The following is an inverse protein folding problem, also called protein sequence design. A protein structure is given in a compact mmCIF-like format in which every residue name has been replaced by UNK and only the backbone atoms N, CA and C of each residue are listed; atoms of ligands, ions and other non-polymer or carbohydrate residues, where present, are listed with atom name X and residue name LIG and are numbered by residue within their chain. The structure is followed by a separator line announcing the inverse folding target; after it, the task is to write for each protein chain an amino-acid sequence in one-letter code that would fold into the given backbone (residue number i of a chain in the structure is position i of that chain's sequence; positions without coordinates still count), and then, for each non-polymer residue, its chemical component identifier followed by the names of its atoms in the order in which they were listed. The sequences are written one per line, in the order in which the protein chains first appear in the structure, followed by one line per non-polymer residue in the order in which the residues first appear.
data_IF_889195381627
#
_entry.id   IF_889195381627
#
_cell.length_a   1.000
_cell.length_b   1.000
_cell.length_c   1.000
_cell.angle_alpha   90.00
_cell.angle_beta   90.00
_cell.angle_gamma   90.00
#
_symmetry.space_group_name_H-M   'P 1'
#
loop_
_entity.id
_entity.type
_entity.pdbx_description
1 polymer ?
#
# COMPACT_ATOMS: atom_id res chain seq x y z
N UNK A 1 49.63 56.10 -52.62
CA UNK A 1 49.98 55.40 -53.76
C UNK A 1 49.01 54.06 -53.78
N UNK A 2 48.13 53.85 -54.54
CA UNK A 2 47.72 52.48 -54.93
C UNK A 2 46.18 52.22 -54.39
N UNK A 3 45.32 52.49 -55.27
CA UNK A 3 44.25 51.98 -55.14
C UNK A 3 43.90 50.38 -55.14
N UNK A 4 43.28 49.93 -55.11
CA UNK A 4 42.78 48.40 -55.40
C UNK A 4 41.19 48.24 -54.86
N UNK A 5 40.38 48.11 -56.10
CA UNK A 5 39.03 48.33 -56.34
C UNK A 5 39.09 46.53 -56.28
N UNK A 6 37.81 46.13 -55.43
CA UNK A 6 36.89 44.70 -55.00
C UNK A 6 35.64 45.34 -55.61
N UNK A 7 35.38 44.51 -56.48
CA UNK A 7 33.61 44.01 -56.78
C UNK A 7 32.87 43.71 -55.97
N UNK A 8 31.87 43.65 -55.75
CA UNK A 8 30.87 43.31 -55.03
C UNK A 8 30.15 42.35 -55.78
N UNK A 9 30.12 40.76 -54.58
CA UNK A 9 28.79 40.09 -55.51
C UNK A 9 28.02 39.65 -54.40
N UNK A 10 26.62 40.35 -54.95
CA UNK A 10 25.57 40.13 -54.30
C UNK A 10 25.24 38.23 -54.38
N UNK A 11 24.87 38.30 -53.03
CA UNK A 11 24.67 36.79 -53.03
C UNK A 11 22.74 36.89 -53.08
N UNK A 12 22.23 36.15 -54.50
CA UNK A 12 20.82 35.27 -54.18
C UNK A 12 20.28 34.84 -53.24
N UNK A 13 19.16 35.35 -52.15
CA UNK A 13 18.18 34.95 -51.65
C UNK A 13 17.26 34.10 -52.34
N UNK A 14 17.89 32.67 -52.08
CA UNK A 14 16.74 31.32 -52.30
C UNK A 14 16.04 31.43 -51.07
N UNK A 15 14.73 31.78 -51.54
CA UNK A 15 13.47 31.58 -50.60
C UNK A 15 12.73 30.25 -50.66
N UNK A 16 13.11 29.24 -49.70
CA UNK A 16 13.24 27.90 -49.16
C UNK A 16 11.21 27.90 -48.90
N UNK A 17 10.34 27.52 -49.76
CA UNK A 17 9.14 27.56 -48.81
C UNK A 17 9.05 26.02 -48.49
N UNK A 18 8.88 26.17 -46.73
CA UNK A 18 8.92 25.50 -46.46
C UNK A 18 7.30 24.93 -46.55
N UNK A 19 7.14 23.22 -46.77
CA UNK A 19 6.28 22.69 -47.07
C UNK A 19 5.75 22.29 -45.84
N UNK A 20 4.53 22.01 -45.28
CA UNK A 20 3.79 21.93 -44.10
C UNK A 20 4.25 20.50 -43.85
N UNK A 21 5.04 19.97 -42.92
CA UNK A 21 5.07 18.72 -42.55
C UNK A 21 3.85 17.84 -42.19
N UNK A 22 3.31 17.07 -42.89
CA UNK A 22 2.35 16.17 -42.71
C UNK A 22 2.99 15.68 -41.52
N UNK A 23 1.55 16.25 -39.88
CA UNK A 23 2.14 15.11 -38.75
C UNK A 23 1.46 13.85 -39.39
N UNK A 24 2.03 13.12 -38.97
CA UNK A 24 1.59 11.67 -39.27
C UNK A 24 0.44 11.36 -37.96
N UNK A 25 -0.41 10.86 -39.03
CA UNK A 25 -1.67 10.42 -38.28
C UNK A 25 -1.32 9.05 -37.50
N UNK A 26 -0.97 9.34 -35.97
CA UNK A 26 -0.52 7.95 -35.33
C UNK A 26 -1.63 7.20 -35.77
N UNK A 27 -1.26 5.90 -36.18
CA UNK A 27 -2.90 4.91 -36.18
C UNK A 27 -2.95 4.68 -34.38
N UNK A 28 -4.00 5.13 -34.12
CA UNK A 28 -4.34 5.12 -32.86
C UNK A 28 -4.64 2.87 -32.55
N UNK A 29 -4.19 2.80 -31.81
CA UNK A 29 -3.45 0.84 -31.56
C UNK A 29 -4.81 0.73 -30.73
N UNK A 30 -6.37 0.43 -31.11
CA UNK A 30 -7.76 0.27 -30.39
C UNK A 30 -7.69 -1.02 -30.83
N UNK A 31 -6.31 -1.37 -29.42
CA UNK A 31 -6.36 -2.83 -28.98
C UNK A 31 -6.85 -3.18 -27.39
N UNK A 32 -7.64 -4.45 -26.93
CA UNK A 32 -8.09 -4.90 -25.83
C UNK A 32 -6.59 -5.47 -25.50
N UNK A 33 -6.74 -5.86 -24.19
CA UNK A 33 -5.92 -6.66 -23.80
C UNK A 33 -6.43 -7.91 -23.20
N UNK A 34 -5.74 -9.41 -22.70
CA UNK A 34 -6.68 -10.33 -22.60
C UNK A 34 -6.95 -10.30 -20.93
N UNK A 35 -7.70 -10.63 -20.35
CA UNK A 35 -8.03 -10.49 -19.03
C UNK A 35 -6.75 -11.60 -18.43
N UNK A 36 -6.02 -10.84 -17.45
CA UNK A 36 -5.49 -12.31 -16.73
C UNK A 36 -6.54 -13.44 -15.74
N UNK A 37 -5.87 -14.67 -16.14
CA UNK A 37 -6.56 -15.58 -14.83
C UNK A 37 -6.00 -15.44 -13.59
N UNK A 38 -6.61 -15.57 -13.27
CA UNK A 38 -6.59 -15.17 -11.33
C UNK A 38 -6.33 -16.96 -10.82
N UNK A 39 -5.30 -16.89 -10.43
CA UNK A 39 -5.37 -18.61 -9.90
C UNK A 39 -5.48 -18.66 -8.19
N UNK A 40 -6.57 -18.98 -7.78
CA UNK A 40 -6.50 -19.28 -6.45
C UNK A 40 -5.64 -20.01 -5.79
N UNK A 41 -5.21 -20.09 -4.21
CA UNK A 41 -4.94 -21.30 -3.56
C UNK A 41 -5.90 -21.66 -2.40
N UNK A 42 -5.66 -23.22 -1.91
CA UNK A 42 -6.49 -23.45 -0.91
C UNK A 42 -7.08 -22.60 -0.08
N UNK A 43 -6.29 -21.73 0.50
CA UNK A 43 -6.17 -20.45 1.66
C UNK A 43 -7.16 -19.36 1.12
N UNK A 44 -7.42 -19.16 -0.18
CA UNK A 44 -8.50 -18.21 -0.64
C UNK A 44 -9.58 -18.40 -0.27
N UNK A 45 -10.19 -17.52 0.36
CA UNK A 45 -11.83 -17.32 0.94
C UNK A 45 -12.42 -17.68 -0.10
N UNK A 46 -13.35 -19.14 -0.14
CA UNK A 46 -14.49 -19.32 -0.75
C UNK A 46 -15.52 -18.49 -1.08
N UNK A 47 -15.23 -17.44 -0.89
CA UNK A 47 -16.10 -16.36 -1.45
C UNK A 47 -15.45 -15.50 -2.49
N UNK A 48 -14.40 -15.21 -2.79
CA UNK A 48 -13.34 -14.96 -4.05
C UNK A 48 -14.16 -14.64 -5.26
N UNK A 49 -14.53 -13.80 -5.65
CA UNK A 49 -14.83 -13.72 -6.85
C UNK A 49 -14.51 -14.78 -7.99
N UNK A 50 -15.21 -15.17 -8.65
CA UNK A 50 -15.16 -16.00 -10.17
C UNK A 50 -14.38 -14.82 -11.29
N UNK A 51 -13.87 -15.57 -11.77
CA UNK A 51 -13.39 -14.87 -13.07
C UNK A 51 -15.00 -14.17 -13.73
N UNK A 52 -15.04 -13.01 -14.13
CA UNK A 52 -16.27 -12.14 -14.47
C UNK A 52 -16.85 -12.87 -15.93
N UNK A 53 -17.49 -12.32 -16.44
CA UNK A 53 -18.07 -12.39 -17.72
C UNK A 53 -17.63 -11.55 -18.59
N UNK A 54 -17.65 -12.58 -19.44
CA UNK A 54 -17.40 -11.28 -20.72
C UNK A 54 -18.18 -10.00 -20.60
N UNK A 55 -17.44 -9.19 -21.30
CA UNK A 55 -18.45 -7.33 -21.12
C UNK A 55 -18.75 -7.41 -22.61
N UNK A 56 -19.90 -6.84 -23.32
CA UNK A 56 -20.26 -7.02 -24.43
C UNK A 56 -20.04 -5.64 -25.38
N UNK A 57 -20.01 -4.60 -24.69
CA UNK A 57 -19.41 -3.20 -24.98
C UNK A 57 -18.16 -2.63 -24.64
N UNK A 58 -17.43 -2.23 -25.99
CA UNK A 58 -16.40 -1.66 -25.89
C UNK A 58 -15.87 0.22 -26.17
N UNK A 59 -15.64 0.96 -24.55
CA UNK A 59 -15.50 2.66 -24.85
C UNK A 59 -14.31 2.65 -24.76
N UNK A 60 -13.14 3.25 -25.31
CA UNK A 60 -11.67 4.02 -25.62
C UNK A 60 -11.87 5.11 -24.73
N UNK A 61 -11.27 5.28 -24.02
CA UNK A 61 -11.04 7.05 -22.82
C UNK A 61 -10.25 7.54 -23.66
N UNK A 62 -11.13 8.99 -23.86
CA UNK A 62 -10.30 9.85 -24.93
C UNK A 62 -9.29 10.87 -24.28
N UNK A 63 -7.94 11.54 -24.93
CA UNK A 63 -7.53 11.76 -24.12
C UNK A 63 -6.96 12.94 -25.28
N UNK A 64 -6.84 14.65 -24.31
CA UNK A 64 -5.85 15.60 -24.99
C UNK A 64 -4.44 15.32 -25.64
N UNK A 65 -3.75 14.68 -24.99
CA UNK A 65 -2.18 13.87 -25.29
C UNK A 65 -1.53 14.66 -25.50
N UNK A 66 -2.14 15.70 -24.65
CA UNK A 66 -0.22 16.91 -24.67
C UNK A 66 -0.13 16.74 -23.48
N UNK A 67 -0.17 15.95 -22.42
CA UNK A 67 0.53 15.41 -21.04
C UNK A 67 0.16 16.85 -20.22
N UNK A 68 -0.82 17.28 -20.50
CA UNK A 68 -1.16 18.67 -19.21
C UNK A 68 -2.32 18.59 -19.02
N UNK A 69 -3.29 18.79 -19.79
CA UNK A 69 -4.84 18.93 -19.66
C UNK A 69 -5.63 18.31 -19.08
N UNK A 70 -6.76 18.19 -18.54
CA UNK A 70 -7.30 17.43 -17.89
C UNK A 70 -8.22 16.68 -18.27
N UNK A 71 -8.35 15.18 -18.35
CA UNK A 71 -8.31 14.09 -19.23
C UNK A 71 -9.65 13.55 -18.57
N UNK A 72 -10.26 14.17 -16.55
CA UNK A 72 -10.81 13.75 -16.33
C UNK A 72 -12.69 13.32 -16.52
N UNK A 73 -12.60 13.99 -17.31
CA UNK A 73 -13.91 14.26 -17.69
C UNK A 73 -14.48 13.44 -18.70
N UNK A 74 -13.23 12.50 -19.99
CA UNK A 74 -13.66 11.67 -20.68
C UNK A 74 -13.27 10.51 -20.07
N UNK A 75 -12.70 10.30 -19.07
CA UNK A 75 -12.62 8.92 -17.92
C UNK A 75 -14.19 8.87 -17.46
N UNK A 76 -14.71 9.71 -16.65
CA UNK A 76 -16.39 9.69 -16.38
C UNK A 76 -16.81 9.37 -17.26
N UNK A 77 -17.18 9.99 -18.83
CA UNK A 77 -18.31 9.76 -19.82
C UNK A 77 -17.92 8.07 -20.20
N UNK A 78 -16.12 7.61 -20.59
CA UNK A 78 -16.33 6.24 -20.43
C UNK A 78 -16.64 5.40 -19.88
N UNK A 79 -16.47 5.84 -18.75
CA UNK A 79 -17.25 4.84 -17.64
C UNK A 79 -18.89 5.17 -17.33
N UNK A 80 -19.68 5.75 -17.89
CA UNK A 80 -20.51 5.93 -17.40
C UNK A 80 -21.48 5.17 -18.92
N UNK A 81 -20.84 5.31 -19.85
CA UNK A 81 -21.01 4.90 -21.07
C UNK A 81 -21.14 3.14 -21.18
N UNK A 82 -20.13 2.56 -20.65
CA UNK A 82 -19.79 1.21 -20.82
C UNK A 82 -20.19 0.92 -19.48
N UNK A 83 -20.34 1.35 -18.28
CA UNK A 83 -21.42 0.64 -16.96
C UNK A 83 -22.25 -0.70 -17.56
N UNK A 84 -22.46 -1.27 -16.51
CA UNK A 84 -23.36 -2.21 -16.50
C UNK A 84 -23.05 -3.62 -17.61
N UNK A 85 -22.04 -3.76 -17.92
CA UNK A 85 -21.79 -4.67 -18.88
C UNK A 85 -20.69 -4.21 -19.95
N UNK A 86 -20.07 -3.41 -19.31
CA UNK A 86 -18.90 -2.77 -20.83
C UNK A 86 -17.54 -2.90 -20.20
N UNK A 87 -16.55 -2.87 -21.15
CA UNK A 87 -15.53 -2.87 -21.51
C UNK A 87 -14.67 -1.72 -21.72
N UNK A 88 -14.40 -0.58 -20.56
CA UNK A 88 -13.43 0.73 -20.64
C UNK A 88 -11.75 0.13 -21.00
N UNK A 89 -11.30 1.30 -21.64
CA UNK A 89 -9.99 0.61 -22.46
C UNK A 89 -9.08 2.05 -22.30
N UNK A 90 -8.36 2.28 -21.43
CA UNK A 90 -7.10 3.53 -21.23
C UNK A 90 -6.12 2.71 -22.67
N UNK A 91 -6.21 3.52 -23.76
CA UNK A 91 -4.73 2.74 -25.06
C UNK A 91 -3.77 3.09 -24.29
N UNK A 92 -2.93 1.82 -24.86
CA UNK A 92 -1.26 1.33 -24.88
C UNK A 92 -0.68 3.31 -25.29
N UNK A 93 0.30 3.11 -25.14
CA UNK A 93 1.51 4.75 -25.02
C UNK A 93 0.47 5.88 -25.46
N UNK A 94 -0.62 6.16 -24.08
CA UNK A 94 -1.17 7.72 -24.14
C UNK A 94 -1.05 7.44 -22.85
N UNK A 95 -0.99 8.76 -22.49
CA UNK A 95 -0.92 9.35 -21.22
C UNK A 95 -2.18 10.24 -20.63
N UNK A 96 -2.95 10.02 -19.86
CA UNK A 96 -4.49 10.62 -19.13
C UNK A 96 -4.44 11.31 -18.00
N UNK A 97 -3.84 12.10 -18.13
CA UNK A 97 -3.90 13.79 -17.13
C UNK A 97 -5.55 13.47 -16.16
N UNK A 98 -5.15 13.23 -14.66
CA UNK A 98 -5.92 13.55 -13.46
C UNK A 98 -5.83 14.76 -12.99
N UNK A 99 -7.00 15.94 -13.33
CA UNK A 99 -7.04 17.51 -12.62
C UNK A 99 -8.15 17.29 -11.49
N UNK A 100 -8.69 16.52 -11.68
CA UNK A 100 -10.29 16.95 -10.80
C UNK A 100 -10.35 15.25 -10.39
N UNK A 101 -11.20 15.54 -8.84
CA UNK A 101 -11.50 14.42 -8.41
C UNK A 101 -12.88 13.66 -8.55
N UNK A 102 -12.70 12.10 -8.56
CA UNK A 102 -13.83 11.70 -9.36
C UNK A 102 -14.17 10.80 -8.15
N UNK A 103 -15.62 10.31 -8.42
CA UNK A 103 -16.59 9.63 -7.50
C UNK A 103 -16.92 8.48 -8.35
N UNK A 104 -16.24 7.14 -8.28
CA UNK A 104 -16.43 5.81 -9.10
C UNK A 104 -16.82 5.21 -8.21
N UNK A 105 -17.83 5.52 -7.08
CA UNK A 105 -18.22 3.91 -6.44
C UNK A 105 -19.60 3.47 -7.32
N UNK A 106 -19.99 4.05 -8.52
CA UNK A 106 -21.36 3.80 -9.26
C UNK A 106 -20.99 2.53 -10.08
N UNK A 107 -19.63 1.88 -10.04
CA UNK A 107 -19.00 0.93 -11.05
C UNK A 107 -20.13 -0.25 -11.27
N UNK A 108 -20.66 -1.00 -11.87
CA UNK A 108 -21.04 -1.93 -11.56
C UNK A 108 -20.66 -3.09 -13.21
N UNK A 109 -20.47 -4.14 -12.91
CA UNK A 109 -20.50 -5.54 -14.07
C UNK A 109 -19.56 -4.87 -15.26
N UNK A 110 -18.30 -3.89 -14.93
CA UNK A 110 -17.40 -3.14 -15.69
C UNK A 110 -16.27 -3.64 -15.45
N UNK A 111 -15.45 -4.05 -17.01
CA UNK A 111 -13.89 -4.00 -17.45
C UNK A 111 -13.02 -2.61 -17.15
N UNK A 112 -12.04 -2.56 -16.66
CA UNK A 112 -11.03 -1.53 -16.94
C UNK A 112 -9.34 -1.51 -17.55
N UNK A 113 -9.60 -1.78 -18.44
CA UNK A 113 -7.74 -2.31 -19.30
C UNK A 113 -7.04 -1.07 -19.25
N UNK A 114 -5.96 -0.70 -18.53
CA UNK A 114 -5.61 0.55 -18.33
C UNK A 114 -4.03 -0.02 -18.68
N UNK A 115 -3.73 0.10 -20.07
CA UNK A 115 -2.27 -0.47 -20.61
C UNK A 115 -1.56 1.08 -20.45
N UNK A 116 -2.46 2.30 -21.10
CA UNK A 116 -1.25 3.62 -20.66
C UNK A 116 -1.18 4.08 -19.43
N UNK A 117 -0.36 5.46 -19.41
CA UNK A 117 -0.32 5.67 -18.08
C UNK A 117 -1.30 6.79 -17.57
N UNK A 118 -2.07 6.74 -16.01
CA UNK A 118 -2.67 7.70 -15.56
C UNK A 118 -1.84 7.99 -14.75
N UNK A 119 -1.52 9.73 -14.78
CA UNK A 119 -0.83 10.38 -14.36
C UNK A 119 -1.85 11.54 -13.37
N UNK A 120 -1.49 11.39 -11.99
CA UNK A 120 -1.97 12.75 -11.31
C UNK A 120 -1.23 14.17 -11.21
N UNK A 121 -2.20 15.32 -11.19
CA UNK A 121 -1.86 16.54 -11.46
C UNK A 121 -0.98 17.21 -10.27
N UNK A 122 0.03 17.57 -9.98
CA UNK A 122 0.45 18.21 -9.13
C UNK A 122 0.26 19.52 -8.23
N UNK A 123 -1.16 19.83 -8.47
CA UNK A 123 -1.87 20.41 -7.90
C UNK A 123 -2.06 20.80 -6.27
N UNK A 124 -1.23 20.46 -5.50
CA UNK A 124 -1.21 20.32 -4.17
C UNK A 124 -2.61 21.15 -3.58
N UNK A 125 -2.58 22.59 -3.44
CA UNK A 125 -3.21 23.33 -3.09
C UNK A 125 -5.34 22.89 -3.51
N UNK A 126 -5.13 22.28 -4.43
CA UNK A 126 -6.34 21.36 -5.23
C UNK A 126 -7.07 20.34 -4.77
N UNK A 127 -5.87 19.67 -4.72
CA UNK A 127 -5.96 17.81 -3.67
C UNK A 127 -6.34 17.95 -2.73
N UNK A 128 -5.39 19.07 -1.80
CA UNK A 128 -6.01 18.91 -0.23
C UNK A 128 -7.84 20.32 -0.35
N UNK A 129 -7.92 20.46 -0.87
CA UNK A 129 -9.35 21.10 -0.97
C UNK A 129 -10.66 19.78 -1.44
N UNK A 130 -9.93 19.37 -2.24
CA UNK A 130 -11.12 18.47 -2.85
C UNK A 130 -11.17 17.01 -3.40
N UNK A 131 -9.89 16.09 -2.24
CA UNK A 131 -9.36 15.11 -2.60
C UNK A 131 -10.90 14.11 -0.86
N UNK A 132 -10.79 12.89 -1.44
CA UNK A 132 -12.04 12.02 -0.61
C UNK A 132 -11.19 12.01 0.57
N UNK A 133 -12.59 12.00 1.40
CA UNK A 133 -12.27 11.76 3.00
C UNK A 133 -12.50 10.66 3.45
N UNK A 134 -11.70 9.88 4.43
CA UNK A 134 -12.78 8.65 4.46
C UNK A 134 -12.55 8.97 6.01
N UNK A 135 -13.52 7.89 6.74
CA UNK A 135 -13.63 8.18 8.29
C UNK A 135 -12.73 7.18 8.82
N UNK A 136 -11.19 7.44 8.65
CA UNK A 136 -9.48 6.78 9.58
C UNK A 136 -8.98 7.29 9.62
N UNK A 137 -8.42 8.34 10.59
CA UNK A 137 -7.32 9.06 10.59
C UNK A 137 -6.70 10.28 9.83
N UNK A 138 -8.34 10.72 9.37
CA UNK A 138 -8.05 11.64 8.56
C UNK A 138 -7.62 11.14 6.61
N UNK A 139 -7.62 10.35 6.52
CA UNK A 139 -7.24 9.58 4.85
C UNK A 139 -8.38 10.30 4.32
N UNK A 140 -7.43 10.84 3.10
CA UNK A 140 -7.68 11.26 2.07
C UNK A 140 -7.26 10.79 0.89
N UNK A 141 -8.35 10.45 -0.69
CA UNK A 141 -7.91 10.03 -1.51
C UNK A 141 -8.35 10.81 -2.97
N UNK A 142 -7.45 10.59 -4.09
CA UNK A 142 -7.37 11.31 -4.90
C UNK A 142 -8.88 10.98 -6.06
N UNK A 143 -9.05 10.06 -5.96
CA UNK A 143 -10.70 9.22 -5.98
C UNK A 143 -11.21 8.29 -5.17
N UNK A 144 -12.43 8.02 -5.33
CA UNK A 144 -13.52 7.11 -4.57
C UNK A 144 -13.59 5.49 -5.90
N UNK A 145 -13.22 4.55 -5.52
CA UNK A 145 -13.07 3.61 -6.30
C UNK A 145 -14.35 2.40 -5.54
N UNK A 146 -15.41 2.34 -5.56
CA UNK A 146 -16.20 1.37 -5.21
C UNK A 146 -17.31 0.42 -6.33
N UNK A 147 -18.31 -0.24 -5.76
CA UNK A 147 -19.05 -0.65 -6.90
C UNK A 147 -19.15 -2.20 -6.44
N UNK A 148 -19.46 -2.75 -7.73
CA UNK A 148 -19.50 -4.38 -7.83
C UNK A 148 -19.50 -4.87 -8.93
N UNK A 149 -18.24 -6.37 -8.86
CA UNK A 149 -17.97 -7.08 -10.37
C UNK A 149 -17.43 -5.96 -11.07
N UNK A 150 -16.25 -5.25 -10.36
CA UNK A 150 -15.67 -4.45 -11.60
C UNK A 150 -13.84 -4.86 -11.34
N UNK A 151 -13.43 -5.20 -12.85
CA UNK A 151 -12.00 -5.59 -13.03
C UNK A 151 -11.44 -5.10 -13.92
N UNK A 152 -10.63 -4.76 -13.09
CA UNK A 152 -9.11 -3.24 -13.62
C UNK A 152 -8.04 -4.10 -13.92
N UNK A 153 -7.14 -4.17 -14.57
CA UNK A 153 -6.01 -4.97 -15.20
C UNK A 153 -5.50 -3.96 -16.72
N UNK A 154 -4.57 -4.69 -17.15
CA UNK A 154 -3.88 -4.10 -18.51
C UNK A 154 -2.53 -3.75 -18.73
N UNK A 155 -1.61 -4.24 -17.50
CA UNK A 155 0.03 -3.79 -17.51
C UNK A 155 0.01 -2.32 -17.24
N UNK A 156 -0.31 -1.47 -17.13
CA UNK A 156 -0.62 0.42 -17.46
C UNK A 156 -0.12 0.62 -15.76
N UNK A 157 0.32 1.97 -15.95
CA UNK A 157 0.81 2.43 -14.76
C UNK A 157 0.12 3.88 -14.51
N UNK A 158 0.21 3.47 -13.26
CA UNK A 158 -0.74 4.90 -12.37
C UNK A 158 0.34 5.10 -11.62
N UNK A 159 0.26 6.78 -11.39
CA UNK A 159 1.26 7.33 -11.25
C UNK A 159 0.76 8.59 -10.03
N UNK A 160 1.14 8.96 -8.53
CA UNK A 160 0.17 9.41 -8.14
C UNK A 160 1.31 10.99 -7.57
N UNK A 161 2.25 11.40 -8.74
CA UNK A 161 3.14 12.21 -8.73
C UNK A 161 3.71 13.30 -7.26
N UNK A 162 3.42 11.92 -6.36
CA UNK A 162 4.20 11.91 -4.93
C UNK A 162 5.35 12.80 -4.59
N UNK A 163 6.30 13.03 -5.29
CA UNK A 163 7.20 14.21 -5.03
C UNK A 163 7.16 15.54 -4.53
N UNK A 164 5.87 15.97 -4.84
CA UNK A 164 5.36 17.28 -4.60
C UNK A 164 4.81 17.38 -3.13
N UNK A 165 4.70 16.09 -2.53
CA UNK A 165 3.77 15.52 -1.44
C UNK A 165 4.62 15.20 -0.55
N UNK A 166 6.24 14.41 -0.84
CA UNK A 166 7.00 13.98 -0.01
C UNK A 166 7.43 15.53 0.52
N UNK A 167 7.70 16.44 -0.15
CA UNK A 167 8.41 17.62 -0.07
C UNK A 167 7.67 18.84 0.82
N UNK A 168 6.27 18.61 0.48
CA UNK A 168 5.18 19.25 1.13
C UNK A 168 4.82 18.62 2.74
N UNK A 169 5.12 17.60 2.92
CA UNK A 169 4.90 16.81 4.17
C UNK A 169 6.18 17.28 4.78
N UNK A 170 7.24 17.37 4.92
CA UNK A 170 8.84 17.24 5.16
C UNK A 170 8.41 18.83 5.58
N UNK A 171 7.76 19.59 5.00
CA UNK A 171 7.94 20.86 5.31
C UNK A 171 6.48 21.35 6.54
N UNK A 172 5.54 20.21 6.56
CA UNK A 172 4.53 20.50 7.18
C UNK A 172 3.75 18.90 7.57
N UNK A 173 3.80 18.37 8.79
CA UNK A 173 3.81 17.04 9.00
C UNK A 173 2.15 17.19 9.06
N UNK A 174 1.24 17.79 8.89
CA UNK A 174 -0.51 18.39 9.06
C UNK A 174 -0.42 18.37 7.48
N UNK A 175 -0.08 17.97 6.87
CA UNK A 175 -0.27 18.19 5.24
C UNK A 175 -1.16 17.36 4.55
N UNK A 176 -2.40 16.68 4.16
CA UNK A 176 -3.27 16.08 4.10
C UNK A 176 -3.16 15.46 2.52
N UNK A 177 -2.40 14.10 2.57
CA UNK A 177 -1.83 13.78 0.97
C UNK A 177 -2.92 12.55 0.30
N UNK A 178 -3.33 13.30 -0.73
CA UNK A 178 -4.39 11.91 -1.04
C UNK A 178 -3.77 10.38 -1.47
N UNK A 179 -4.25 9.57 -1.26
CA UNK A 179 -4.17 7.68 -1.09
C UNK A 179 -4.44 7.34 -2.46
N UNK A 180 -3.27 6.63 -3.38
CA UNK A 180 -3.60 6.52 -4.91
C UNK A 180 -4.83 6.23 -5.24
N UNK A 181 -4.91 4.77 -4.94
CA UNK A 181 -6.33 3.58 -4.56
C UNK A 181 -7.57 4.07 -3.21
N UNK A 182 -7.88 4.82 -3.22
CA UNK A 182 -8.94 5.02 -2.11
C UNK A 182 -10.38 4.31 -2.81
N UNK A 183 -10.82 3.16 -2.00
CA UNK A 183 -11.35 2.31 -2.29
C UNK A 183 -12.50 2.14 -1.12
N UNK A 184 -13.92 2.32 -1.41
CA UNK A 184 -14.93 2.23 -0.43
C UNK A 184 -15.66 2.04 -1.00
N UNK A 185 -16.27 0.84 -0.40
CA UNK A 185 -17.34 0.13 -0.89
C UNK A 185 -17.41 -1.06 -2.08
N UNK A 186 -16.43 -1.56 -2.49
CA UNK A 186 -15.96 -2.23 -3.65
C UNK A 186 -16.33 -4.13 -2.93
N UNK A 187 -17.20 -4.33 -4.02
CA UNK A 187 -17.64 -5.75 -3.59
C UNK A 187 -17.21 -7.02 -5.06
N UNK A 188 -16.65 -7.74 -5.21
CA UNK A 188 -16.65 -8.67 -5.26
C UNK A 188 -15.83 -8.48 -7.07
N UNK A 189 -14.50 -7.88 -6.87
CA UNK A 189 -13.78 -6.94 -7.79
C UNK A 189 -12.47 -7.42 -7.91
N UNK A 190 -12.17 -7.64 -8.83
CA UNK A 190 -10.57 -7.87 -9.17
C UNK A 190 -10.10 -6.55 -9.37
N UNK A 191 -8.48 -6.59 -8.66
CA UNK A 191 -7.59 -5.45 -8.98
C UNK A 191 -6.14 -6.30 -9.76
N UNK A 192 -5.64 -5.81 -10.94
CA UNK A 192 -4.63 -7.23 -11.19
C UNK A 192 -3.30 -6.39 -12.75
N UNK A 193 -2.53 -6.73 -12.44
CA UNK A 193 -1.25 -6.57 -13.53
C UNK A 193 -1.42 -5.14 -13.96
N UNK A 194 -1.10 -4.30 -12.54
CA UNK A 194 -1.08 -2.99 -12.68
C UNK A 194 0.56 -2.59 -12.10
N UNK A 195 0.54 -1.68 -12.45
CA UNK A 195 2.04 -0.76 -12.07
C UNK A 195 1.64 0.35 -11.16
N UNK A 196 2.01 0.80 -10.25
CA UNK A 196 2.14 2.06 -9.26
C UNK A 196 2.88 2.42 -8.52
N UNK A 197 2.94 3.68 -8.80
CA UNK A 197 4.31 4.51 -8.80
C UNK A 197 3.57 6.10 -7.79
N UNK A 198 4.95 6.29 -7.02
CA UNK A 198 5.03 7.41 -6.20
C UNK A 198 3.48 8.11 -5.62
N UNK A 199 3.02 7.45 -5.11
CA UNK A 199 1.79 7.47 -4.09
C UNK A 199 2.22 8.34 -3.41
N UNK A 200 1.34 10.06 -2.95
CA UNK A 200 1.58 10.55 -1.91
C UNK A 200 1.45 10.30 -0.35
N UNK A 201 0.67 9.11 -0.16
CA UNK A 201 0.46 8.38 1.27
C UNK A 201 0.41 6.93 0.71
N UNK A 202 -0.64 6.28 1.12
CA UNK A 202 -0.79 4.76 1.44
C UNK A 202 -0.85 4.50 -0.30
N UNK A 203 -0.41 3.44 -1.33
CA UNK A 203 -0.73 2.63 -2.23
C UNK A 203 -2.43 2.64 -2.27
N UNK A 204 -2.37 1.74 -1.51
CA UNK A 204 -4.32 1.35 -1.48
C UNK A 204 -5.09 1.71 0.08
N UNK A 205 -6.18 2.29 0.26
CA UNK A 205 -6.78 2.43 1.07
C UNK A 205 -8.27 1.46 1.33
N UNK A 206 -8.31 0.33 1.65
CA UNK A 206 -9.32 -0.55 1.30
C UNK A 206 -10.70 -0.64 2.43
N UNK A 207 -11.58 0.28 2.07
CA UNK A 207 -12.48 0.64 3.47
C UNK A 207 -13.52 -0.04 2.94
N UNK A 208 -14.77 -0.40 3.95
CA UNK A 208 -15.91 -1.35 3.65
C UNK A 208 -16.05 -2.35 2.66
N UNK A 209 -15.06 -2.80 2.25
CA UNK A 209 -14.97 -3.50 0.76
C UNK A 209 -14.91 -5.21 1.44
N UNK A 210 -15.83 -5.67 0.49
CA UNK A 210 -15.99 -7.44 0.52
C UNK A 210 -15.34 -8.27 -0.83
N UNK A 211 -14.55 -9.52 -0.57
CA UNK A 211 -14.46 -10.00 -2.09
C UNK A 211 -13.52 -9.90 -3.26
N UNK A 212 -12.86 -8.85 -2.57
CA UNK A 212 -11.88 -8.03 -3.41
C UNK A 212 -10.49 -8.76 -3.97
N UNK A 213 -9.77 -9.12 -4.85
CA UNK A 213 -8.76 -9.72 -5.15
C UNK A 213 -7.94 -8.74 -6.28
N UNK A 214 -6.80 -8.89 -5.13
CA UNK A 214 -5.26 -7.77 -5.65
C UNK A 214 -4.16 -8.97 -6.28
N UNK A 215 -4.07 -8.67 -7.25
CA UNK A 215 -2.84 -10.20 -8.10
C UNK A 215 -2.04 -9.13 -8.85
N UNK A 216 -0.85 -9.47 -9.02
CA UNK A 216 0.36 -8.83 -9.75
C UNK A 216 0.43 -7.58 -10.03
N UNK A 217 0.45 -6.95 -8.64
CA UNK A 217 0.71 -5.52 -8.94
C UNK A 217 2.19 -5.35 -7.98
N UNK A 218 2.41 -4.26 -8.79
CA UNK A 218 3.91 -4.10 -9.01
C UNK A 218 3.96 -2.07 -8.06
N UNK A 219 4.69 -2.13 -7.31
CA UNK A 219 4.18 -1.07 -6.53
C UNK A 219 5.80 -0.71 -6.01
N UNK A 220 6.21 0.67 -6.46
CA UNK A 220 7.92 1.61 -6.37
C UNK A 220 7.46 2.85 -6.37
N UNK A 221 7.73 3.40 -5.12
CA UNK A 221 8.09 4.90 -5.11
C UNK A 221 9.10 5.14 -3.87
N UNK A 222 9.68 6.43 -4.27
CA UNK A 222 10.61 6.80 -3.24
C UNK A 222 10.60 8.39 -3.51
N UNK A 223 11.10 9.32 -2.71
CA UNK A 223 11.70 10.39 -2.65
C UNK A 223 13.04 10.36 -3.77
N UNK A 224 12.80 11.49 -4.81
CA UNK A 224 14.16 11.68 -5.48
C UNK A 224 15.13 12.40 -4.77
N UNK A 225 14.70 13.29 -4.03
CA UNK A 225 15.74 14.42 -3.38
C UNK A 225 16.07 13.35 -1.76
N UNK A 226 17.21 13.15 -1.79
CA UNK A 226 17.75 12.57 -0.62
C UNK A 226 17.46 13.09 0.76
N UNK A 227 17.39 14.35 0.96
CA UNK A 227 16.85 14.98 1.95
C UNK A 227 15.32 14.87 2.73
N UNK A 228 14.71 14.21 1.88
CA UNK A 228 13.06 14.20 2.24
C UNK A 228 13.07 12.41 2.30
N UNK A 229 12.18 11.69 3.08
CA UNK A 229 11.77 10.36 3.20
C UNK A 229 10.41 10.76 2.43
N UNK A 230 9.79 9.38 1.54
CA UNK A 230 8.45 8.99 1.01
C UNK A 230 8.19 8.49 2.33
N UNK A 231 7.33 9.28 3.61
CA UNK A 231 6.79 8.32 4.28
C UNK A 231 5.27 8.21 4.19
N UNK A 232 4.89 6.81 5.00
CA UNK A 232 3.33 6.25 4.86
C UNK A 232 3.17 5.98 3.31
N UNK A 233 4.30 5.26 3.13
CA UNK A 233 3.63 4.71 1.41
C UNK A 233 3.28 3.27 1.41
N UNK A 234 2.37 2.73 2.39
CA UNK A 234 1.83 1.70 3.03
C UNK A 234 1.31 1.34 1.36
N UNK A 235 1.62 -0.49 1.09
CA UNK A 235 1.34 -0.71 0.00
C UNK A 235 -0.08 -1.30 0.19
N UNK A 236 -1.16 -1.48 0.86
CA UNK A 236 -2.39 -1.87 1.18
C UNK A 236 -2.72 -1.70 2.90
N UNK A 237 -3.59 -0.91 2.79
CA UNK A 237 -4.80 -0.63 4.49
C UNK A 237 -5.81 -1.41 4.30
N UNK A 238 -6.36 -2.19 4.68
CA UNK A 238 -7.68 -2.50 4.90
C UNK A 238 -8.24 -2.05 6.14
N UNK A 239 -9.39 -1.21 5.98
CA UNK A 239 -9.89 -0.75 7.50
C UNK A 239 -11.76 -1.75 6.78
N UNK A 240 -12.46 -1.91 7.84
CA UNK A 240 -13.89 -2.50 7.82
C UNK A 240 -14.17 -3.64 6.78
N UNK A 241 -13.47 -4.27 6.23
CA UNK A 241 -13.34 -5.00 5.34
C UNK A 241 -13.02 -6.37 5.28
N UNK A 242 -13.51 -7.49 4.46
CA UNK A 242 -13.74 -8.86 4.62
C UNK A 242 -13.38 -9.62 3.33
N UNK A 243 -13.11 -10.60 3.62
CA UNK A 243 -12.78 -11.30 2.22
C UNK A 243 -11.63 -10.67 1.67
N UNK A 244 -10.41 -10.25 1.50
CA UNK A 244 -9.56 -9.70 0.98
C UNK A 244 -8.58 -10.57 0.45
N UNK A 245 -8.28 -10.63 -0.38
CA UNK A 245 -6.79 -11.63 -1.00
C UNK A 245 -5.98 -10.51 -1.68
N UNK A 246 -4.24 -10.59 -1.39
CA UNK A 246 -3.42 -9.73 -2.15
C UNK A 246 -2.66 -11.29 -2.06
N UNK A 247 -2.46 -10.96 -3.62
CA UNK A 247 -1.11 -11.92 -3.81
C UNK A 247 -0.26 -11.55 -5.04
N UNK A 248 0.99 -12.46 -5.24
CA UNK A 248 1.63 -12.53 -6.20
C UNK A 248 2.53 -11.12 -6.68
N UNK A 249 2.66 -10.66 -5.54
CA UNK A 249 2.63 -8.48 -5.83
C UNK A 249 4.52 -7.98 -4.89
N UNK A 250 4.74 -7.68 -5.85
CA UNK A 250 6.34 -6.87 -5.76
C UNK A 250 6.23 -5.28 -5.09
N UNK A 251 6.75 -5.26 -3.90
CA UNK A 251 6.72 -3.89 -3.33
C UNK A 251 7.70 -3.27 -3.09
N UNK A 252 8.11 -2.35 -3.34
CA UNK A 252 9.22 -1.19 -3.46
C UNK A 252 8.63 -0.08 -2.47
N UNK A 253 8.40 0.36 -0.96
CA UNK A 253 8.10 1.27 -0.38
C UNK A 253 8.85 1.81 1.14
N UNK A 254 8.33 2.71 1.43
CA UNK A 254 8.65 3.22 2.88
C UNK A 254 7.83 3.11 3.98
N UNK A 255 6.95 2.35 4.14
CA UNK A 255 6.41 2.05 5.54
C UNK A 255 5.57 0.21 5.11
N UNK A 256 4.67 -0.02 5.91
CA UNK A 256 3.99 -1.04 5.97
C UNK A 256 3.73 -1.72 4.81
N UNK A 257 4.30 -2.99 4.43
CA UNK A 257 4.56 -3.58 3.03
C UNK A 257 2.62 -3.60 2.95
N UNK A 258 1.71 -4.58 4.10
CA UNK A 258 0.29 -4.33 4.09
C UNK A 258 0.16 -4.46 5.79
N UNK A 259 -1.11 -3.70 6.09
CA UNK A 259 -1.62 -3.25 7.34
C UNK A 259 -2.86 -3.37 7.42
N UNK A 260 -3.27 -4.39 8.86
CA UNK A 260 -4.28 -4.61 8.90
C UNK A 260 -4.95 -3.51 10.12
N UNK A 261 -6.02 -2.71 9.38
CA UNK A 261 -6.49 -1.52 10.19
C UNK A 261 -8.00 -2.46 11.01
N UNK A 262 -8.47 -1.45 11.73
CA UNK A 262 -9.60 -1.89 12.53
C UNK A 262 -10.61 -2.60 11.72
N UNK A 263 -11.33 -3.74 12.41
CA UNK A 263 -12.59 -4.39 11.53
C UNK A 263 -12.16 -4.92 10.51
N UNK A 264 -10.58 -5.64 10.51
CA UNK A 264 -10.47 -6.50 9.41
C UNK A 264 -10.07 -7.91 8.94
N UNK A 265 -11.63 -8.84 8.37
CA UNK A 265 -11.49 -9.84 8.67
C UNK A 265 -11.46 -10.94 7.36
N UNK A 266 -10.79 -12.18 7.74
CA UNK A 266 -10.71 -13.23 6.82
C UNK A 266 -9.85 -12.73 5.34
N UNK A 267 -8.88 -12.42 5.77
CA UNK A 267 -7.99 -11.84 4.98
C UNK A 267 -6.86 -12.55 3.95
N UNK A 268 -6.37 -13.21 2.92
CA UNK A 268 -5.04 -13.53 2.65
C UNK A 268 -4.38 -12.79 1.73
N UNK A 269 -3.20 -13.26 2.78
CA UNK A 269 -1.71 -12.30 1.73
C UNK A 269 -1.05 -13.43 1.54
N UNK A 270 -0.24 -13.56 0.47
CA UNK A 270 0.58 -14.58 -0.45
C UNK A 270 1.19 -14.31 -1.50
N UNK A 271 2.80 -14.94 -1.35
CA UNK A 271 3.56 -14.57 -2.07
C UNK A 271 4.02 -13.40 -2.96
N UNK A 272 4.48 -12.59 -1.68
CA UNK A 272 4.57 -11.15 -1.88
C UNK A 272 6.24 -10.87 -1.25
N UNK A 273 7.24 -10.37 -2.36
CA UNK A 273 8.16 -9.46 -2.05
C UNK A 273 8.59 -8.26 -1.90
N UNK A 274 8.63 -7.91 -0.17
CA UNK A 274 8.63 -6.63 0.31
C UNK A 274 10.00 -6.21 0.55
N UNK A 275 10.17 -4.56 -0.02
CA UNK A 275 11.63 -4.15 -0.01
C UNK A 275 11.68 -2.76 0.55
N UNK A 276 12.14 -2.13 1.72
CA UNK A 276 12.19 -0.98 2.60
C UNK A 276 11.04 -0.73 2.92
N UNK A 277 10.44 -2.30 3.38
CA UNK A 277 8.95 -1.58 4.31
C UNK A 277 9.43 -1.66 5.67
N UNK A 278 8.29 -1.65 6.31
CA UNK A 278 8.00 -1.58 7.88
C UNK A 278 7.18 -2.71 8.13
N UNK A 279 7.09 -4.17 7.80
CA UNK A 279 6.32 -5.01 8.18
C UNK A 279 5.16 -5.68 7.33
N UNK A 280 4.56 -6.78 7.70
CA UNK A 280 3.28 -6.88 7.34
C UNK A 280 2.89 -7.19 8.36
N UNK A 281 1.89 -5.59 9.05
CA UNK A 281 1.15 -5.20 10.60
C UNK A 281 -0.24 -5.87 10.60
N UNK A 282 -0.24 -5.82 12.02
CA UNK A 282 -1.52 -5.95 12.48
C UNK A 282 -1.63 -4.49 13.08
N UNK A 283 -2.79 -3.34 12.84
CA UNK A 283 -2.93 -2.24 13.05
C UNK A 283 -2.22 -1.19 12.95
N UNK A 284 -1.94 -0.15 13.37
CA UNK A 284 -1.95 0.24 14.79
C UNK A 284 -4.21 0.08 14.93
N UNK A 285 -3.67 -0.76 16.47
CA UNK A 285 -5.38 -1.09 17.02
C UNK A 285 -5.13 -0.48 18.59
N UNK A 286 -6.41 0.05 19.07
CA UNK A 286 -6.86 0.51 20.55
C UNK A 286 -6.45 1.82 20.40
N UNK A 287 -6.34 2.66 19.02
CA UNK A 287 -5.51 4.08 19.35
C UNK A 287 -7.01 5.21 19.92
N UNK A 288 -8.44 4.68 19.61
CA UNK A 288 -9.24 5.39 20.46
C UNK A 288 -10.07 4.66 21.74
N UNK A 289 -10.33 5.58 22.78
CA UNK A 289 -10.89 4.96 23.83
C UNK A 289 -12.39 5.42 23.15
N UNK A 290 -13.13 4.49 23.74
CA UNK A 290 -14.95 4.08 23.31
C UNK A 290 -14.64 3.71 22.07
N UNK A 291 -13.70 2.70 21.21
CA UNK A 291 -13.55 2.10 19.99
C UNK A 291 -13.53 0.73 20.71
N UNK A 292 -13.71 -0.48 19.59
CA UNK A 292 -13.41 -1.89 19.96
C UNK A 292 -13.49 -2.22 18.25
N UNK A 293 -11.86 -2.57 18.17
CA UNK A 293 -11.02 -3.05 17.27
C UNK A 293 -10.95 -4.28 16.90
N UNK A 294 -11.31 -4.82 15.80
CA UNK A 294 -11.10 -6.29 15.42
C UNK A 294 -10.20 -6.66 14.58
N UNK A 295 -8.94 -7.65 14.81
CA UNK A 295 -8.23 -8.44 13.49
C UNK A 295 -8.40 -9.60 13.83
N UNK A 296 -9.20 -10.22 13.11
CA UNK A 296 -9.12 -12.05 12.78
C UNK A 296 -9.31 -12.38 11.57
N UNK A 297 -9.02 -13.92 11.91
CA UNK A 297 -8.89 -14.71 10.34
C UNK A 297 -7.71 -14.13 9.05
N UNK A 298 -6.87 -13.83 9.73
CA UNK A 298 -5.85 -13.40 8.76
C UNK A 298 -4.72 -14.73 8.45
N UNK A 299 -4.31 -14.89 6.92
CA UNK A 299 -3.32 -15.82 6.81
C UNK A 299 -2.32 -15.23 5.81
N UNK A 300 -1.06 -14.85 6.30
CA UNK A 300 0.40 -14.58 5.51
C UNK A 300 1.01 -15.31 5.31
N UNK A 301 1.19 -16.23 4.28
CA UNK A 301 2.04 -17.10 3.39
C UNK A 301 2.89 -16.50 2.43
N UNK A 302 4.62 -17.51 2.36
CA UNK A 302 5.18 -17.26 1.63
C UNK A 302 5.34 -15.51 1.10
N UNK A 303 6.09 -15.31 2.12
CA UNK A 303 6.30 -13.64 1.93
C UNK A 303 8.31 -13.62 2.47
N UNK A 304 8.82 -12.95 1.21
CA UNK A 304 10.40 -12.36 1.50
C UNK A 304 9.96 -11.17 1.04
N UNK A 305 10.97 -10.97 2.47
CA UNK A 305 11.05 -9.71 3.56
C UNK A 305 12.45 -9.07 3.28
N UNK A 306 12.56 -7.87 2.63
CA UNK A 306 14.12 -7.59 2.42
C UNK A 306 14.22 -5.78 3.13
N UNK A 307 15.54 -5.58 3.67
CA UNK A 307 15.98 -4.35 3.96
C UNK A 307 14.55 -3.41 4.54
N UNK A 308 13.90 -4.54 5.55
CA UNK A 308 12.79 -3.88 6.23
C UNK A 308 13.04 -3.20 7.72
N UNK A 309 12.15 -2.37 8.55
CA UNK A 309 12.42 -2.37 9.62
C UNK A 309 11.82 -4.21 10.58
N UNK A 310 10.60 -4.30 10.15
CA UNK A 310 9.94 -5.33 10.55
C UNK A 310 9.48 -6.06 9.59
N UNK A 311 9.64 -7.30 9.84
CA UNK A 311 9.05 -8.70 9.35
C UNK A 311 7.13 -8.67 9.23
N UNK A 312 6.81 -9.75 10.41
CA UNK A 312 5.34 -9.57 11.00
C UNK A 312 5.29 -9.04 12.12
N UNK A 313 4.48 -8.36 12.25
CA UNK A 313 4.19 -7.16 13.20
C UNK A 313 2.95 -6.95 13.59
N UNK A 314 2.48 -6.72 15.28
CA UNK A 314 1.65 -6.63 15.39
C UNK A 314 1.84 -5.37 16.39
N UNK A 315 0.72 -4.41 16.31
CA UNK A 315 1.05 -3.04 16.91
C UNK A 315 0.23 -2.54 18.00
N UNK A 316 -0.68 -2.61 19.16
CA UNK A 316 -1.25 -2.10 19.44
C UNK A 316 -0.81 -1.42 20.91
N UNK A 317 -2.21 0.00 20.96
CA UNK A 317 -1.76 0.85 22.02
C UNK A 317 -2.22 0.55 23.20
N UNK A 318 -1.14 1.13 24.12
CA UNK A 318 -1.57 0.55 25.71
C UNK A 318 -3.09 1.53 26.16
N UNK A 319 -3.69 1.50 27.38
CA UNK A 319 -4.14 2.29 27.97
C UNK A 319 -3.67 3.64 28.95
N UNK A 320 -2.36 4.04 28.21
CA UNK A 320 -1.40 4.80 29.31
C UNK A 320 -2.65 6.61 28.22
N UNK A 321 -2.98 7.14 29.58
CA UNK A 321 -4.04 8.42 29.23
C UNK A 321 -2.93 9.37 28.52
N UNK A 322 -3.71 9.91 27.85
CA UNK A 322 -2.81 10.91 26.67
C UNK A 322 -2.11 12.49 27.31
N UNK A 323 -2.76 12.66 28.45
CA UNK A 323 -2.05 13.57 29.90
C UNK A 323 -0.54 13.66 29.86
N UNK A 324 -0.79 11.92 31.00
CA UNK A 324 0.79 11.60 31.12
C UNK A 324 1.50 11.17 30.37
N UNK A 325 1.07 10.35 28.95
CA UNK A 325 2.07 10.32 28.07
C UNK A 325 3.19 11.95 27.32
N UNK A 326 1.97 12.63 27.26
CA UNK A 326 2.58 13.96 26.31
C UNK A 326 2.23 14.00 25.16
N UNK A 327 1.83 12.87 24.60
CA UNK A 327 1.47 13.06 23.63
C UNK A 327 0.15 12.67 22.87
N UNK A 328 -0.76 13.37 21.87
CA UNK A 328 -1.68 13.47 21.64
C UNK A 328 -2.46 12.51 20.85
N UNK A 329 -1.61 11.25 20.57
CA UNK A 329 -2.11 10.04 19.49
C UNK A 329 -2.94 9.30 20.07
N UNK A 330 -3.17 9.15 21.09
CA UNK A 330 -4.77 8.17 22.27
C UNK A 330 -3.72 6.91 22.51
N UNK A 331 -4.64 6.01 22.86
CA UNK A 331 -5.08 4.43 23.80
C UNK A 331 -5.99 4.59 24.56
N UNK A 332 -6.21 3.24 24.87
CA UNK A 332 -7.21 2.88 25.27
C UNK A 332 -8.27 2.35 24.66
N UNK A 333 -8.07 2.07 23.77
CA UNK A 333 -9.34 1.87 23.15
C UNK A 333 -9.15 -0.15 22.99
N UNK A 334 -10.15 -0.90 23.14
CA UNK A 334 -10.49 -2.01 23.16
C UNK A 334 -10.27 -3.00 22.09
N UNK A 335 -10.88 -3.96 21.90
CA UNK A 335 -10.82 -4.80 20.82
C UNK A 335 -9.96 -6.39 21.16
N UNK A 336 -9.64 -7.23 19.84
CA UNK A 336 -9.40 -8.33 19.69
C UNK A 336 -8.43 -8.41 18.78
N UNK A 337 -7.05 -9.24 18.52
CA UNK A 337 -6.45 -9.87 17.42
C UNK A 337 -6.59 -10.89 17.80
N UNK A 338 -7.28 -12.45 16.76
CA UNK A 338 -7.71 -13.70 17.10
C UNK A 338 -7.22 -14.15 15.46
N UNK A 339 -6.94 -15.54 15.81
CA UNK A 339 -6.05 -16.47 14.49
C UNK A 339 -5.52 -15.50 13.78
N UNK A 340 -4.49 -15.14 13.69
CA UNK A 340 -3.53 -14.85 12.86
C UNK A 340 -2.22 -16.14 12.70
N UNK A 341 -2.17 -16.19 11.30
CA UNK A 341 -1.21 -16.98 10.57
C UNK A 341 0.13 -16.56 9.81
N UNK A 342 1.04 -16.64 10.48
CA UNK A 342 2.40 -15.77 9.34
C UNK A 342 3.02 -17.61 9.19
N UNK A 343 3.15 -17.79 7.94
CA UNK A 343 3.88 -18.77 7.60
C UNK A 343 4.86 -18.66 6.50
N UNK A 344 5.95 -19.67 6.42
CA UNK A 344 6.72 -19.62 4.98
C UNK A 344 7.49 -18.17 4.41
N UNK A 345 8.19 -17.52 5.52
CA UNK A 345 9.01 -16.05 5.08
C UNK A 345 10.68 -16.40 5.63
N UNK A 346 10.93 -15.30 4.30
CA UNK A 346 11.94 -15.20 4.20
C UNK A 346 12.43 -14.01 4.41
N UNK A 347 13.59 -13.79 5.44
CA UNK A 347 13.81 -12.36 6.48
C UNK A 347 15.46 -12.11 5.44
N UNK A 348 15.71 -11.24 4.84
CA UNK A 348 16.95 -10.53 4.55
C UNK A 348 17.31 -9.14 5.08
N UNK A 349 18.09 -8.83 5.67
CA UNK A 349 18.43 -7.49 6.09
C UNK A 349 17.35 -6.90 7.14
N UNK A 350 16.56 -7.12 7.88
CA UNK A 350 15.13 -6.76 8.59
C UNK A 350 15.45 -6.90 9.86
N UNK A 351 15.12 -5.49 10.64
CA UNK A 351 16.11 -5.20 11.93
C UNK A 351 15.07 -6.46 13.29
N UNK A 352 13.47 -6.34 12.90
CA UNK A 352 12.89 -7.53 13.48
C UNK A 352 11.87 -8.35 12.36
N UNK A 353 12.50 -9.59 12.61
CA UNK A 353 11.82 -10.91 12.26
C UNK A 353 10.43 -11.07 12.22
N UNK A 354 10.04 -10.61 14.04
CA UNK A 354 8.74 -10.64 14.48
C UNK A 354 8.92 -9.89 15.26
N UNK A 355 7.64 -8.49 15.57
CA UNK A 355 7.24 -7.81 16.57
C UNK A 355 6.00 -7.55 17.06
N UNK A 356 6.00 -8.09 18.04
CA UNK A 356 4.76 -7.84 18.81
C UNK A 356 4.53 -6.90 19.96
N UNK A 357 3.95 -5.75 19.90
CA UNK A 357 4.27 -4.38 20.42
C UNK A 357 2.86 -4.22 21.06
N UNK A 358 2.86 -4.49 22.44
CA UNK A 358 1.58 -3.89 23.31
C UNK A 358 1.66 -2.35 23.49
N UNK A 359 3.33 -1.96 23.80
CA UNK A 359 3.08 -0.61 24.23
C UNK A 359 3.61 0.66 22.65
N UNK A 360 2.56 -0.01 21.64
CA UNK A 360 3.03 1.01 20.41
C UNK A 360 2.95 2.73 21.17
N UNK A 361 3.63 3.10 20.58
CA UNK A 361 3.66 4.95 20.79
C UNK A 361 3.91 5.42 22.26
N UNK A 362 4.29 4.25 22.70
CA UNK A 362 4.66 4.62 24.32
C UNK A 362 5.84 4.33 24.22
N UNK A 363 6.52 5.39 24.40
CA UNK A 363 8.39 5.24 24.86
C UNK A 363 8.53 5.13 26.34
N UNK A 364 7.56 5.26 26.99
CA UNK A 364 7.98 4.68 28.70
C UNK A 364 7.78 3.54 28.82
N UNK A 365 8.02 2.21 29.05
CA UNK A 365 7.82 1.01 28.56
C UNK A 365 6.88 0.97 30.70
N UNK A 366 7.44 1.63 31.37
CA UNK A 366 6.87 1.75 32.61
C UNK A 366 5.42 2.01 32.76
N UNK A 367 5.38 3.12 31.99
CA UNK A 367 3.55 3.59 31.84
C UNK A 367 2.73 2.74 30.81
N UNK A 368 3.44 1.85 30.30
CA UNK A 368 3.06 0.86 29.53
C UNK A 368 2.25 0.22 30.34
N UNK A 369 3.14 -0.96 31.09
CA UNK A 369 3.04 -1.66 31.89
C UNK A 369 1.91 -1.12 33.44
N UNK A 370 1.65 -0.02 33.71
CA UNK A 370 1.20 1.22 35.03
C UNK A 370 -0.10 0.51 34.17
N UNK A 371 -0.75 1.31 32.83
CA UNK A 371 -1.51 1.05 31.58
C UNK A 371 -1.51 0.31 30.98
N UNK A 372 -1.95 -1.00 31.05
CA UNK A 372 -1.86 -1.96 30.07
C UNK A 372 -3.21 -2.36 29.32
N UNK A 373 -3.37 -2.49 27.73
CA UNK A 373 -4.15 -2.55 26.48
C UNK A 373 -4.81 -2.98 27.25
N UNK A 374 -6.09 -3.03 27.10
CA UNK A 374 -7.30 -3.68 27.16
C UNK A 374 -8.08 -4.68 25.85
N UNK A 375 -7.13 -4.43 24.63
CA UNK A 375 -7.22 -5.22 23.66
C UNK A 375 -6.25 -6.41 23.87
N UNK A 376 -6.63 -7.71 23.27
CA UNK A 376 -6.18 -9.12 23.75
C UNK A 376 -5.36 -9.62 22.08
N UNK A 377 -4.64 -9.79 22.44
CA UNK A 377 -4.10 -10.94 21.09
C UNK A 377 -4.01 -12.64 21.82
N UNK A 378 -4.82 -13.05 20.82
CA UNK A 378 -5.13 -14.71 21.35
C UNK A 378 -4.50 -15.54 19.58
N UNK A 379 -4.30 -16.71 20.09
CA UNK A 379 -4.43 -17.59 18.77
C UNK A 379 -3.05 -17.25 17.68
N UNK A 380 -2.06 -17.01 17.66
CA UNK A 380 -1.29 -16.09 16.83
C UNK A 380 0.22 -17.55 16.50
N UNK A 381 0.03 -17.58 14.76
CA UNK A 381 1.04 -18.75 14.55
C UNK A 381 2.19 -18.21 13.93
N UNK A 382 3.21 -18.11 13.92
CA UNK A 382 4.48 -17.56 13.52
C UNK A 382 5.16 -19.25 13.13
N UNK A 383 5.18 -19.64 11.83
CA UNK A 383 5.88 -20.59 11.25
C UNK A 383 6.64 -20.54 10.06
N UNK A 384 7.65 -21.33 10.25
CA UNK A 384 9.34 -21.51 9.27
C UNK A 384 9.35 -20.30 9.12
N UNK A 385 9.66 -19.70 9.84
CA UNK A 385 10.71 -18.40 9.63
C UNK A 385 12.77 -18.25 9.36
N UNK A 386 13.07 -18.18 8.29
CA UNK A 386 14.22 -18.19 8.48
C UNK A 386 14.88 -16.92 7.03
N UNK A 387 16.28 -16.85 7.54
CA UNK A 387 17.07 -15.82 7.36
C UNK A 387 18.33 -15.03 8.13
N UNK A 388 18.15 -14.07 7.74
CA UNK A 388 19.48 -12.99 8.21
C UNK A 388 18.65 -11.52 8.88
N UNK A 389 18.58 -10.86 10.20
CA UNK A 389 18.11 -10.10 10.64
C UNK A 389 19.58 -8.53 10.18
N UNK A 390 18.96 -7.39 10.47
CA UNK A 390 19.66 -6.25 10.17
C UNK A 390 21.22 -6.76 11.68
N UNK A 391 21.91 -5.57 11.82
CA UNK A 391 22.68 -5.43 12.57
C UNK A 391 22.16 -4.39 13.82
N UNK A 392 20.81 -4.10 13.64
CA UNK A 392 20.64 -2.41 14.48
C UNK A 392 19.90 -3.46 15.75
N UNK A 393 19.63 -4.34 15.92
CA UNK A 393 18.82 -4.48 17.31
C UNK A 393 20.27 -6.00 18.00
N UNK A 394 20.69 -6.41 17.51
CA UNK A 394 22.01 -7.48 17.78
C UNK A 394 22.04 -7.69 18.97
N UNK A 395 22.26 -8.89 19.46
CA UNK A 395 21.96 -10.09 18.79
C UNK A 395 20.30 -10.61 19.22
N UNK A 396 19.57 -9.47 18.97
CA UNK A 396 18.15 -9.88 19.44
C UNK A 396 17.75 -10.38 17.79
N UNK A 397 16.82 -10.67 17.30
CA UNK A 397 16.08 -11.29 16.08
C UNK A 397 14.40 -10.94 16.40
N UNK A 398 14.03 -10.95 16.81
CA UNK A 398 12.80 -10.62 17.47
C UNK A 398 12.41 -10.22 18.65
N UNK A 399 10.83 -9.33 19.03
CA UNK A 399 10.52 -9.08 20.32
C UNK A 399 9.05 -9.73 20.10
N UNK A 400 8.89 -9.83 21.42
CA UNK A 400 7.70 -10.52 21.70
C UNK A 400 7.30 -9.70 23.54
N UNK A 401 6.31 -8.84 23.54
CA UNK A 401 5.52 -7.34 24.45
C UNK A 401 4.76 -7.41 24.63
N UNK A 402 3.48 -7.94 25.46
CA UNK A 402 2.74 -7.82 26.03
C UNK A 402 2.10 -6.85 26.87
N UNK A 403 1.60 -6.44 27.01
CA UNK A 403 1.35 -5.45 28.26
C UNK A 403 0.98 -6.07 29.29
N UNK A 404 0.46 -6.77 29.55
CA UNK A 404 0.04 -7.86 30.74
C UNK A 404 0.68 -8.68 30.48
N UNK A 405 0.12 -9.63 31.65
CA UNK A 405 0.33 -11.19 31.31
C UNK A 405 -0.88 -12.11 31.31
N UNK A 406 -1.96 -11.65 31.44
CA UNK A 406 -2.97 -12.00 30.73
C UNK A 406 -4.01 -11.25 29.19
N UNK A 407 -2.69 -10.11 28.99
CA UNK A 407 -3.46 -9.78 27.40
C UNK A 407 -3.15 -10.37 26.10
N UNK A 408 -2.12 -11.39 26.31
CA UNK A 408 -1.67 -12.26 25.16
C UNK A 408 -2.05 -13.34 25.66
N UNK A 409 -2.43 -14.37 24.46
CA UNK A 409 -2.09 -15.89 24.79
C UNK A 409 -2.67 -17.23 23.69
N UNK A 410 -1.70 -18.10 23.97
CA UNK A 410 -1.84 -19.04 22.85
C UNK A 410 -1.22 -18.27 21.32
N UNK A 411 0.13 -17.64 21.78
CA UNK A 411 1.10 -17.50 20.56
C UNK A 411 2.31 -18.94 20.50
N UNK A 412 2.28 -18.65 19.35
CA UNK A 412 2.88 -19.84 19.24
C UNK A 412 4.12 -19.28 17.79
N UNK A 413 5.65 -19.88 18.14
CA UNK A 413 6.40 -19.92 16.89
C UNK A 413 7.27 -20.98 16.61
N UNK A 414 6.89 -21.97 15.69
CA UNK A 414 7.58 -22.82 15.34
C UNK A 414 8.55 -22.86 14.06
N UNK A 415 9.70 -23.69 13.50
CA UNK A 415 10.53 -23.57 13.18
C UNK A 415 10.93 -22.65 12.38
N UNK A 416 11.87 -22.23 13.36
CA UNK A 416 12.35 -20.76 13.58
C UNK A 416 13.87 -20.71 13.48
N UNK A 417 14.19 -20.10 12.50
CA UNK A 417 15.68 -20.20 11.79
C UNK A 417 16.40 -18.96 11.28
N UNK A 418 16.10 -17.90 12.13
CA UNK A 418 16.36 -16.28 11.94
C UNK A 418 17.79 -16.08 12.79
N UNK A 419 18.70 -15.98 12.37
CA UNK A 419 19.94 -15.76 13.08
C UNK A 419 20.10 -13.80 12.89
N UNK A 420 20.77 -13.22 14.10
CA UNK A 420 21.40 -12.09 13.92
C UNK A 420 22.93 -12.20 13.13
N UNK A 421 23.33 -11.02 12.57
CA UNK A 421 24.63 -11.60 11.56
C UNK A 421 25.89 -11.48 12.57
N UNK A 422 25.64 -11.79 13.78
CA UNK A 422 26.73 -12.44 14.70
C UNK A 422 26.56 -14.09 15.25
N UNK A 423 25.63 -14.83 14.45
CA UNK A 423 25.06 -15.65 14.72
C UNK A 423 24.54 -16.48 15.93
N UNK A 424 23.33 -14.97 16.34
CA UNK A 424 22.79 -15.47 17.35
C UNK A 424 21.12 -15.33 17.10
N UNK A 425 20.38 -15.84 18.03
CA UNK A 425 18.87 -15.67 17.82
C UNK A 425 18.18 -15.69 19.01
N UNK A 426 18.34 -14.73 19.64
CA UNK A 426 17.96 -13.82 21.14
C UNK A 426 16.67 -13.17 20.62
N UNK A 427 15.62 -13.65 21.37
CA UNK A 427 14.70 -12.47 21.35
C UNK A 427 14.16 -12.16 22.74
N UNK A 428 13.85 -10.83 22.95
CA UNK A 428 13.53 -9.88 24.23
C UNK A 428 11.61 -10.49 24.14
N UNK A 429 11.70 -10.97 25.12
CA UNK A 429 10.18 -11.42 26.01
C UNK A 429 9.67 -10.74 27.10
N UNK A 430 8.12 -9.64 27.11
CA UNK A 430 7.61 -9.22 28.00
C UNK A 430 6.51 -9.81 28.61
N UNK A 431 5.84 -10.42 29.92
CA UNK A 431 4.86 -10.64 30.40
C UNK A 431 4.12 -11.76 28.99
N UNK A 432 5.31 -12.55 28.53
CA UNK A 432 5.21 -13.94 27.17
C UNK A 432 5.39 -15.21 28.10
N UNK A 433 4.90 -16.04 27.46
CA UNK A 433 5.27 -17.60 27.85
C UNK A 433 6.37 -18.19 26.58
N UNK A 434 7.49 -18.56 27.49
CA UNK A 434 8.81 -18.82 26.58
C UNK A 434 8.47 -19.61 25.81
N UNK A 435 7.54 -21.19 26.50
CA UNK A 435 7.23 -22.26 26.85
C UNK A 435 6.76 -22.50 25.41
N UNK A 436 6.08 -21.34 24.50
CA UNK A 436 5.54 -21.23 23.21
C UNK A 436 6.27 -20.98 22.12
N UNK A 437 7.90 -20.70 22.14
CA UNK A 437 8.49 -20.62 21.01
C UNK A 437 9.53 -21.56 20.91
N UNK A 438 9.28 -22.00 19.94
CA UNK A 438 10.46 -22.78 19.73
C UNK A 438 11.95 -22.38 18.62
N UNK A 439 12.81 -23.15 19.55
CA UNK A 439 14.12 -22.72 18.79
C UNK A 439 14.90 -21.72 18.84
N UNK A 440 14.27 -20.36 19.99
CA UNK A 440 14.92 -19.26 20.51
C UNK A 440 14.52 -19.11 21.84
N UNK A 441 16.14 -18.41 22.33
CA UNK A 441 16.18 -18.06 23.71
C UNK A 441 15.34 -17.04 24.10
N UNK A 442 14.47 -16.73 25.44
CA UNK A 442 14.11 -15.31 25.89
C UNK A 442 15.16 -14.62 26.65
N UNK A 443 15.10 -13.35 26.21
CA UNK A 443 16.08 -12.65 26.91
C UNK A 443 14.97 -11.44 27.58
N UNK A 444 15.47 -11.16 29.01
CA UNK A 444 15.04 -9.83 29.22
C UNK A 444 15.43 -8.29 28.81
N UNK A 445 16.36 -8.18 28.56
CA UNK A 445 17.55 -7.34 27.80
C UNK A 445 16.49 -6.59 26.76
N UNK A 446 16.26 -5.29 27.02
CA UNK A 446 15.66 -4.87 25.89
C UNK A 446 16.04 -4.07 25.25
N UNK A 447 16.27 -4.28 23.98
CA UNK A 447 17.10 -3.08 22.93
C UNK A 447 16.28 -2.27 22.27
N UNK A 448 14.99 -1.97 22.09
CA UNK A 448 14.29 -1.31 21.82
C UNK A 448 13.02 -1.59 20.87
N UNK A 449 11.94 -0.70 20.63
CA UNK A 449 10.90 -0.95 19.14
C UNK A 449 11.52 -0.44 18.25
N UNK A 450 11.06 -0.76 17.24
CA UNK A 450 10.86 0.22 15.39
C UNK A 450 9.86 1.02 15.76
#
# INVERSE_FOLDING_TARGET
MRYSTFAGVLPLLASATASPSSKGVHKRDDHVSPRPDIIYSPETPSTAPPNPKQRCKTCFVESHGDGVTDDSDYILDAFNECNNGGHVVFRENDTYIIGTAMDWTFLNSIDIDIQGKILFTNDTDYWQANSFPFVFQNVTSFFKLGGNDVFIYGGGTIDGNGQVWYEAYAANIYTLRPVLFGIDGLNNSIIADLVLRYSPEYYHFIANSSNVVFDNINIAGGSRNASVTAKNTDGWDTYRSDSITIQNSVINNGDDCVSFKPNSTNILVQSLFCNGSHGISVGSLGQYVGHYDIVENIYVANISMHNATDGARIKIWPNTPSALSGDLQGGGGDGRVNNITYTDWTIDNVDYSIEVDQCYGQSNLTLCLEYPSPLTITNVVFNNFKGVTSSKYQPQVATFACSSETACSNIVSTEFDVLSPNGTNQVYCLNFNQTSLDGVECTTVFKGFN
#
